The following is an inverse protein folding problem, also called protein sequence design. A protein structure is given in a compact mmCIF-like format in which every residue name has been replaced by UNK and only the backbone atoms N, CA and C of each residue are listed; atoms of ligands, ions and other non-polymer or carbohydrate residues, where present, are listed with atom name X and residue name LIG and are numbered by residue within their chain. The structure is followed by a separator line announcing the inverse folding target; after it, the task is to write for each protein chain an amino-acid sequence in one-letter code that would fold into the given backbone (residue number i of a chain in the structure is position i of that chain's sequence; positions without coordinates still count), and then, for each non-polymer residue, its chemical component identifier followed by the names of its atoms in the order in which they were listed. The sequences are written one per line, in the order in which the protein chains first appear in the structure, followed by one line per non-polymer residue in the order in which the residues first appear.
data_IF_688071737688
#
_entry.id   IF_688071737688
#
_cell.length_a   1.000
_cell.length_b   1.000
_cell.length_c   1.000
_cell.angle_alpha   90.00
_cell.angle_beta   90.00
_cell.angle_gamma   90.00
#
_symmetry.space_group_name_H-M   'P 1'
#
loop_
_entity.id
_entity.type
_entity.pdbx_description
1 polymer ?
#
# COMPACT_ATOMS: atom_id res chain seq x y z
N UNK A 1 -5.82 -2.93 -36.84
CA UNK A 1 -4.79 -3.13 -38.14
C UNK A 1 -4.95 -1.80 -39.20
N UNK A 2 -3.77 -1.60 -39.83
CA UNK A 2 -3.31 -0.92 -40.67
C UNK A 2 -2.65 -1.97 -41.92
N UNK A 3 -3.69 -2.14 -43.17
CA UNK A 3 -3.33 -2.84 -43.98
C UNK A 3 -3.10 -2.41 -44.80
N UNK A 4 -2.05 -2.05 -45.83
CA UNK A 4 -1.52 -1.35 -47.11
C UNK A 4 -1.44 -2.73 -48.51
N UNK A 5 -1.74 -2.22 -49.40
CA UNK A 5 -1.84 -3.05 -50.82
C UNK A 5 -0.24 -2.40 -51.48
N UNK A 6 0.85 -3.62 -51.38
CA UNK A 6 2.24 -3.20 -51.72
C UNK A 6 2.37 -4.18 -53.04
N UNK A 7 3.47 -4.21 -53.11
CA UNK A 7 3.76 -5.26 -54.24
C UNK A 7 5.14 -5.29 -54.21
N UNK A 8 5.47 -7.15 -54.95
CA UNK A 8 6.51 -7.55 -55.34
C UNK A 8 7.03 -6.86 -56.18
N UNK A 9 7.29 -6.40 -57.47
CA UNK A 9 7.49 -5.51 -58.46
C UNK A 9 6.95 -4.78 -58.52
N UNK A 10 7.71 -3.29 -59.05
CA UNK A 10 6.96 -1.79 -59.32
C UNK A 10 7.50 -1.25 -60.78
N UNK A 11 6.82 -0.62 -61.01
CA UNK A 11 7.05 0.34 -62.23
C UNK A 11 8.47 1.05 -62.37
N UNK A 12 8.98 1.75 -63.42
CA UNK A 12 10.14 2.74 -63.80
C UNK A 12 10.87 2.02 -62.42
N UNK A 13 12.01 0.95 -62.82
CA UNK A 13 12.91 0.66 -61.49
C UNK A 13 12.65 0.64 -59.94
N UNK A 14 11.10 0.46 -59.47
CA UNK A 14 11.11 0.27 -58.25
C UNK A 14 10.52 1.35 -57.55
N UNK A 15 10.09 2.32 -58.59
CA UNK A 15 9.45 4.02 -58.09
C UNK A 15 8.28 4.44 -58.67
N UNK A 16 7.83 3.55 -59.64
CA UNK A 16 6.70 3.62 -60.20
C UNK A 16 5.39 3.00 -59.35
N UNK A 17 4.07 2.85 -60.20
CA UNK A 17 3.27 2.11 -59.41
C UNK A 17 3.58 0.57 -59.61
N UNK A 18 2.45 -0.10 -58.80
CA UNK A 18 2.74 -1.41 -58.41
C UNK A 18 2.02 -2.24 -59.74
N UNK A 19 2.71 -3.26 -60.49
CA UNK A 19 2.56 -4.25 -61.19
C UNK A 19 1.31 -5.08 -61.46
N UNK A 20 0.61 -4.66 -62.45
CA UNK A 20 -1.13 -5.43 -62.19
C UNK A 20 -0.50 -6.83 -61.92
N UNK A 21 -0.96 -7.97 -60.93
CA UNK A 21 -1.10 -9.39 -60.58
C UNK A 21 -0.03 -9.59 -59.66
N UNK A 22 0.89 -8.40 -58.96
CA UNK A 22 1.84 -8.57 -58.27
C UNK A 22 1.76 -8.08 -57.43
N UNK A 23 0.47 -7.65 -56.72
CA UNK A 23 -0.64 -7.10 -55.57
C UNK A 23 0.44 -7.98 -54.24
N UNK A 24 0.59 -7.45 -53.32
CA UNK A 24 0.59 -8.58 -51.83
C UNK A 24 -0.01 -7.48 -50.82
N UNK A 25 -1.09 -7.88 -50.00
CA UNK A 25 -1.03 -7.71 -48.64
C UNK A 25 -0.01 -7.86 -47.83
N UNK A 26 0.30 -6.48 -47.57
CA UNK A 26 1.55 -6.08 -46.62
C UNK A 26 0.85 -5.99 -45.46
N UNK A 27 0.53 -6.89 -44.17
CA UNK A 27 0.21 -6.83 -43.03
C UNK A 27 0.95 -5.76 -42.37
N UNK A 28 1.09 -4.59 -41.77
CA UNK A 28 1.93 -3.91 -41.06
C UNK A 28 2.17 -4.82 -39.67
N UNK A 29 2.57 -5.16 -39.64
CA UNK A 29 3.47 -5.92 -37.95
C UNK A 29 3.16 -5.22 -36.82
N UNK A 30 1.87 -5.51 -35.70
CA UNK A 30 1.42 -4.52 -34.81
C UNK A 30 2.02 -3.61 -34.20
N UNK A 31 2.06 -2.30 -34.48
CA UNK A 31 2.89 -1.21 -33.82
C UNK A 31 2.90 -1.71 -32.28
N UNK A 32 1.63 -2.29 -31.73
CA UNK A 32 1.88 -2.23 -30.43
C UNK A 32 3.28 -3.54 -29.87
N UNK A 33 3.31 -4.28 -30.84
CA UNK A 33 4.37 -5.48 -30.30
C UNK A 33 5.87 -4.92 -30.08
N UNK A 34 6.04 -3.40 -30.85
CA UNK A 34 7.05 -2.64 -30.87
C UNK A 34 6.90 -1.86 -29.71
N UNK A 35 5.77 -1.05 -30.16
CA UNK A 35 5.35 0.59 -28.70
C UNK A 35 5.12 0.01 -27.19
N UNK A 36 5.31 -1.34 -27.27
CA UNK A 36 4.99 -1.85 -25.92
C UNK A 36 5.86 -1.31 -24.80
N UNK A 37 7.25 -0.88 -25.54
CA UNK A 37 8.17 -0.09 -24.55
C UNK A 37 7.74 1.12 -23.85
N UNK A 38 7.10 1.87 -24.60
CA UNK A 38 6.46 3.14 -23.85
C UNK A 38 5.16 2.78 -22.71
N UNK A 39 4.18 1.65 -22.91
CA UNK A 39 3.47 1.11 -21.87
C UNK A 39 4.30 0.84 -20.63
N UNK A 40 5.52 0.51 -21.27
CA UNK A 40 6.18 -0.49 -19.49
C UNK A 40 6.84 1.16 -18.71
N UNK A 41 7.04 1.95 -19.44
CA UNK A 41 7.86 3.08 -18.79
C UNK A 41 6.79 3.77 -18.50
N UNK A 42 5.76 4.73 -18.91
CA UNK A 42 4.21 4.86 -18.33
C UNK A 42 3.75 4.07 -17.00
N UNK A 43 4.03 2.41 -17.05
CA UNK A 43 3.71 1.98 -15.70
C UNK A 43 4.86 2.07 -14.75
N UNK A 44 5.71 1.86 -14.70
CA UNK A 44 7.33 2.30 -14.09
C UNK A 44 6.83 3.51 -13.41
N UNK A 45 6.85 4.78 -14.08
CA UNK A 45 6.02 5.89 -13.47
C UNK A 45 4.97 5.78 -12.78
N UNK A 46 4.30 5.68 -13.03
CA UNK A 46 2.75 5.04 -12.40
C UNK A 46 3.15 4.85 -11.21
N UNK A 47 3.44 3.25 -11.39
CA UNK A 47 4.05 2.33 -9.52
C UNK A 47 4.59 3.03 -9.18
N UNK A 48 5.97 3.64 -9.02
CA UNK A 48 6.76 4.73 -8.33
C UNK A 48 6.20 5.51 -7.84
N UNK A 49 4.92 6.18 -8.41
CA UNK A 49 4.19 7.46 -8.02
C UNK A 49 3.33 6.86 -7.08
N UNK A 50 2.92 5.56 -6.55
CA UNK A 50 2.12 4.86 -6.13
C UNK A 50 0.86 4.81 -6.49
N UNK A 51 0.86 4.96 -7.59
CA UNK A 51 -0.56 4.97 -8.44
C UNK A 51 -0.84 3.41 -9.00
N UNK A 52 -0.84 2.53 -8.35
CA UNK A 52 -0.69 0.59 -8.59
C UNK A 52 -1.70 0.30 -9.42
N UNK A 53 -3.18 1.03 -8.73
CA UNK A 53 -4.71 0.78 -9.43
C UNK A 53 -5.15 0.90 -11.06
N UNK A 54 -4.14 2.58 -11.22
CA UNK A 54 -4.21 3.18 -12.50
C UNK A 54 -2.93 2.72 -13.16
N UNK A 55 -1.83 1.75 -12.47
CA UNK A 55 -0.86 1.18 -13.53
C UNK A 55 -1.36 0.01 -13.70
N UNK A 56 -2.31 -0.75 -13.02
CA UNK A 56 -2.43 -1.80 -13.32
C UNK A 56 -3.31 -2.00 -14.43
N UNK A 57 -4.23 -0.43 -14.92
CA UNK A 57 -5.31 -0.52 -15.73
C UNK A 57 -4.92 -0.44 -17.08
N UNK A 58 -3.77 0.31 -17.01
CA UNK A 58 -2.36 0.94 -18.35
C UNK A 58 -2.28 -0.20 -18.72
N UNK A 59 -2.19 -1.37 -18.10
CA UNK A 59 -1.60 -2.67 -18.61
C UNK A 59 -2.99 -3.51 -19.39
N UNK A 60 -4.17 -3.44 -18.52
CA UNK A 60 -5.09 -3.86 -19.21
C UNK A 60 -5.24 -3.42 -20.23
N UNK A 61 -5.24 -2.37 -20.51
CA UNK A 61 -5.84 -1.61 -21.73
C UNK A 61 -4.35 -1.91 -22.89
N UNK A 62 -3.21 -2.20 -22.70
CA UNK A 62 -2.39 -2.52 -23.57
C UNK A 62 -2.15 -4.14 -23.90
N UNK A 63 -2.69 -4.84 -22.64
CA UNK A 63 -2.87 -6.23 -23.24
C UNK A 63 -4.16 -6.56 -24.11
N UNK A 64 -4.86 -5.96 -24.39
CA UNK A 64 -5.64 -5.66 -25.39
C UNK A 64 -5.15 -5.38 -26.92
N UNK A 65 -4.77 -4.67 -26.84
CA UNK A 65 -4.08 -4.44 -27.94
C UNK A 65 -2.58 -5.30 -28.71
N UNK A 66 -1.89 -5.49 -27.68
CA UNK A 66 -0.85 -6.27 -28.31
C UNK A 66 -1.13 -7.57 -29.34
N UNK A 67 -0.63 -8.10 -29.69
CA UNK A 67 -1.34 -9.83 -30.81
C UNK A 67 -0.03 -10.80 -30.16
N UNK A 68 1.20 -10.38 -29.81
CA UNK A 68 1.56 -11.05 -29.53
C UNK A 68 2.01 -12.05 -28.34
N UNK A 69 1.95 -13.09 -28.26
CA UNK A 69 1.69 -14.44 -27.10
C UNK A 69 2.62 -14.00 -25.96
N UNK A 70 3.91 -13.94 -26.21
CA UNK A 70 5.35 -13.59 -25.59
C UNK A 70 5.07 -12.32 -24.89
N UNK A 71 4.85 -11.34 -25.40
CA UNK A 71 4.89 -9.93 -24.84
C UNK A 71 3.36 -9.83 -24.11
N UNK A 72 2.61 -10.32 -24.06
CA UNK A 72 1.30 -10.37 -23.89
C UNK A 72 1.20 -10.78 -22.49
N UNK A 73 2.38 -11.95 -22.44
CA UNK A 73 2.68 -12.79 -20.60
C UNK A 73 3.00 -11.66 -19.83
N UNK A 74 4.50 -11.29 -20.34
CA UNK A 74 5.19 -10.30 -19.84
C UNK A 74 4.52 -8.91 -19.38
N UNK A 75 3.55 -8.49 -20.06
CA UNK A 75 2.86 -7.20 -20.08
C UNK A 75 2.09 -7.68 -18.77
N UNK A 76 1.28 -9.18 -18.67
CA UNK A 76 0.62 -9.60 -17.99
C UNK A 76 1.19 -9.47 -16.45
N UNK A 77 2.71 -10.05 -16.39
CA UNK A 77 3.48 -10.04 -14.95
C UNK A 77 3.72 -8.88 -14.37
N UNK A 78 3.35 -7.31 -14.98
CA UNK A 78 3.53 -6.06 -14.73
C UNK A 78 2.17 -5.81 -13.95
N UNK A 79 1.43 -6.39 -14.53
CA UNK A 79 -0.17 -5.84 -13.91
C UNK A 79 -0.57 -6.69 -13.08
N UNK A 80 0.22 -7.95 -12.82
CA UNK A 80 0.26 -8.89 -11.12
C UNK A 80 0.41 -8.13 -10.24
N UNK A 81 1.94 -7.52 -10.87
CA UNK A 81 3.24 -6.65 -9.53
C UNK A 81 2.06 -5.53 -9.41
N UNK A 82 1.27 -4.73 -10.17
CA UNK A 82 0.93 -3.58 -9.66
C UNK A 82 -0.51 -4.06 -8.98
N UNK A 83 -1.16 -4.92 -9.24
CA UNK A 83 -2.39 -5.46 -8.36
C UNK A 83 -2.44 -6.04 -6.74
N UNK A 84 -0.86 -6.88 -6.50
CA UNK A 84 -0.43 -6.88 -5.69
C UNK A 84 -0.06 -6.09 -4.78
N UNK A 85 0.38 -4.91 -5.07
CA UNK A 85 0.61 -3.67 -4.32
C UNK A 85 -0.49 -2.67 -3.97
N UNK A 86 -1.17 -2.53 -5.09
CA UNK A 86 -3.21 -2.03 -4.79
C UNK A 86 -3.58 -2.89 -4.24
N UNK A 87 -3.76 -4.09 -3.93
CA UNK A 87 -4.20 -4.68 -2.66
C UNK A 87 -3.94 -4.83 -1.22
N UNK A 88 -2.25 -4.75 -1.13
CA UNK A 88 -1.62 -4.45 0.05
C UNK A 88 -1.79 -2.77 0.16
N UNK A 89 -2.00 -1.99 -0.42
CA UNK A 89 -1.70 -0.98 0.03
C UNK A 89 -3.20 -0.27 0.58
N UNK A 90 -4.32 -1.08 0.15
CA UNK A 90 -5.72 -1.10 1.00
C UNK A 90 -5.92 -1.92 2.07
N UNK A 91 -4.54 -2.53 2.55
CA UNK A 91 -4.75 -3.86 3.47
C UNK A 91 -5.66 -4.72 3.05
N UNK A 92 -5.83 -5.46 2.04
CA UNK A 92 -6.54 -6.71 1.43
C UNK A 92 -5.02 -7.47 1.81
N UNK A 93 -4.56 -7.82 2.99
CA UNK A 93 -3.69 -8.76 3.02
C UNK A 93 -3.68 -9.75 2.22
N UNK A 94 -4.95 -10.43 2.34
CA UNK A 94 -5.18 -11.95 1.68
C UNK A 94 -5.18 -11.65 0.26
N UNK A 95 -5.74 -11.08 -0.34
CA UNK A 95 -6.02 -10.75 -1.89
C UNK A 95 -4.21 -10.18 -1.97
N UNK A 96 -3.54 -9.60 -1.89
CA UNK A 96 -1.93 -8.95 -1.78
C UNK A 96 -1.26 -10.67 -1.70
N UNK A 97 -1.55 -11.23 -0.65
CA UNK A 97 -0.88 -12.53 -0.77
C UNK A 97 -0.91 -13.63 -1.57
N UNK A 98 -2.48 -13.69 -2.18
CA UNK A 98 -2.65 -14.44 -3.42
C UNK A 98 -1.49 -14.25 -4.74
N UNK A 99 -1.86 -12.55 -4.55
CA UNK A 99 -1.24 -11.95 -6.09
C UNK A 99 0.26 -12.07 -5.95
N UNK A 100 1.20 -11.63 -4.72
CA UNK A 100 2.70 -12.01 -4.45
C UNK A 100 2.70 -13.68 -5.12
N UNK A 101 2.02 -14.54 -4.25
CA UNK A 101 2.51 -15.82 -5.40
C UNK A 101 2.65 -16.19 -6.89
N UNK A 102 1.46 -15.48 -7.52
CA UNK A 102 1.04 -15.60 -8.70
C UNK A 102 2.17 -14.46 -9.58
N UNK A 103 2.45 -13.61 -8.62
CA UNK A 103 3.91 -12.58 -9.37
C UNK A 103 5.04 -13.62 -9.26
N UNK A 104 5.34 -14.09 -8.38
CA UNK A 104 6.52 -15.05 -8.25
C UNK A 104 6.72 -16.13 -9.08
N UNK A 105 5.42 -16.84 -8.97
CA UNK A 105 5.27 -17.72 -10.35
C UNK A 105 5.66 -17.13 -11.74
N UNK A 106 5.29 -16.24 -11.78
CA UNK A 106 5.49 -15.78 -13.13
C UNK A 106 6.89 -14.90 -13.37
N UNK A 107 7.76 -15.02 -12.32
CA UNK A 107 8.78 -14.39 -12.62
C UNK A 107 10.25 -14.19 -13.56
N UNK A 108 9.82 -15.63 -14.48
CA UNK A 108 10.96 -15.07 -15.92
C UNK A 108 10.11 -13.96 -16.77
N UNK A 109 8.69 -13.92 -16.54
CA UNK A 109 8.14 -13.23 -17.68
C UNK A 109 8.27 -11.70 -17.08
N UNK A 110 7.93 -12.15 -15.63
CA UNK A 110 8.40 -10.14 -14.90
C UNK A 110 9.95 -9.15 -15.33
N UNK A 111 11.28 -10.28 -15.66
CA UNK A 111 12.06 -10.61 -15.39
C UNK A 111 12.22 -9.64 -17.22
N UNK A 112 11.74 -10.60 -17.88
CA UNK A 112 11.46 -10.32 -19.44
C UNK A 112 11.14 -8.60 -19.57
N UNK A 113 10.00 -8.30 -18.66
CA UNK A 113 9.15 -7.28 -18.45
C UNK A 113 9.84 -6.29 -18.41
N UNK A 114 10.80 -5.91 -17.70
CA UNK A 114 11.53 -4.69 -16.76
C UNK A 114 12.69 -4.77 -17.90
N UNK A 115 13.08 -5.95 -18.59
CA UNK A 115 14.35 -5.60 -19.30
C UNK A 115 15.84 -5.30 -19.03
N UNK A 116 15.81 -5.13 -17.43
CA UNK A 116 17.33 -4.53 -16.46
C UNK A 116 17.28 -5.97 -15.30
N UNK A 117 18.34 -6.41 -15.34
CA UNK A 117 18.41 -8.05 -14.83
C UNK A 117 18.76 -7.40 -13.10
N UNK A 118 19.34 -6.12 -13.40
CA UNK A 118 19.90 -5.78 -11.74
C UNK A 118 18.50 -4.88 -11.18
N UNK A 119 17.44 -4.42 -11.69
CA UNK A 119 16.52 -4.02 -11.63
C UNK A 119 15.44 -5.49 -10.95
N UNK A 120 15.24 -6.23 -11.72
CA UNK A 120 15.13 -7.30 -11.69
C UNK A 120 15.16 -8.40 -10.50
N UNK A 121 16.35 -8.31 -10.05
CA UNK A 121 16.98 -9.11 -9.16
C UNK A 121 16.66 -8.17 -7.16
N UNK A 122 16.61 -6.85 -7.74
CA UNK A 122 16.42 -6.29 -6.24
C UNK A 122 14.81 -6.24 -6.10
N UNK A 123 14.14 -5.63 -7.59
CA UNK A 123 12.11 -6.68 -6.93
C UNK A 123 12.39 -7.88 -6.89
N UNK A 124 12.70 -8.99 -7.01
CA UNK A 124 12.45 -10.04 -6.95
C UNK A 124 13.05 -10.33 -5.66
N UNK A 125 13.98 -10.51 -4.86
CA UNK A 125 14.45 -10.02 -3.35
C UNK A 125 13.76 -9.54 -2.94
N UNK A 126 12.88 -8.49 -3.13
CA UNK A 126 12.20 -7.48 -2.15
C UNK A 126 10.44 -8.53 -2.55
N UNK A 127 10.00 -9.04 -3.52
CA UNK A 127 8.82 -9.84 -3.47
C UNK A 127 8.75 -11.39 -2.57
N UNK A 128 10.30 -11.81 -2.35
CA UNK A 128 10.61 -12.71 -1.52
C UNK A 128 10.44 -12.60 0.03
N UNK A 129 10.96 -11.10 0.50
CA UNK A 129 11.33 -10.61 1.92
C UNK A 129 9.49 -10.22 2.34
N UNK A 130 8.67 -10.05 1.54
CA UNK A 130 7.33 -9.05 1.46
C UNK A 130 6.12 -10.54 1.41
N UNK A 131 6.96 -11.40 0.77
CA UNK A 131 5.98 -13.31 1.64
C UNK A 131 5.77 -13.46 3.02
N UNK A 132 6.98 -13.22 3.69
CA UNK A 132 7.32 -13.49 5.06
C UNK A 132 6.60 -12.33 5.82
N UNK A 133 6.50 -11.04 5.24
CA UNK A 133 5.64 -10.02 5.63
C UNK A 133 3.89 -10.70 5.66
N UNK A 134 3.69 -10.37 4.16
CA UNK A 134 2.15 -11.00 4.08
C UNK A 134 1.58 -12.14 5.18
N UNK A 135 2.28 -13.04 4.80
CA UNK A 135 1.95 -14.07 4.94
C UNK A 135 0.97 -14.30 6.35
N UNK A 136 1.87 -13.40 7.92
CA UNK A 136 1.42 -13.22 9.21
C UNK A 136 0.10 -12.38 9.31
N UNK A 137 0.12 -11.46 8.50
CA UNK A 137 -0.60 -10.37 8.18
C UNK A 137 -1.88 -11.05 7.74
N UNK A 138 -2.24 -11.90 6.77
CA UNK A 138 -3.20 -12.27 5.99
C UNK A 138 -4.25 -13.17 6.81
N UNK A 139 -3.51 -13.84 7.83
CA UNK A 139 -3.79 -14.70 8.75
C UNK A 139 -4.57 -14.06 10.19
N UNK A 140 -4.56 -13.22 10.59
CA UNK A 140 -5.01 -12.28 11.56
C UNK A 140 -4.31 -12.52 12.65
N UNK A 141 -3.27 -13.14 12.40
CA UNK A 141 -2.12 -14.26 13.63
C UNK A 141 -1.11 -13.68 14.03
N UNK A 142 -0.79 -12.60 13.30
CA UNK A 142 0.85 -11.57 13.59
C UNK A 142 0.24 -10.15 14.01
N UNK A 143 1.72 -10.01 14.55
CA UNK A 143 1.79 -8.34 15.63
C UNK A 143 1.98 -7.29 14.56
N UNK A 144 2.23 -7.54 13.31
CA UNK A 144 2.76 -6.54 12.19
C UNK A 144 1.74 -5.53 11.52
N UNK A 145 0.45 -5.34 12.06
CA UNK A 145 -0.56 -4.48 11.64
C UNK A 145 -0.09 -3.08 11.77
N UNK A 146 0.29 -2.93 13.00
CA UNK A 146 1.08 -1.67 13.53
C UNK A 146 2.03 -1.11 12.18
N UNK A 147 3.16 -2.18 12.23
CA UNK A 147 4.02 -1.75 11.09
C UNK A 147 3.85 -1.69 9.78
N UNK A 148 2.84 -2.09 9.46
CA UNK A 148 2.28 -1.68 7.85
C UNK A 148 1.19 -0.33 8.17
N UNK A 149 0.75 -0.15 8.75
CA UNK A 149 -0.27 0.82 8.94
C UNK A 149 0.71 2.07 8.96
N UNK A 150 1.88 2.05 9.55
CA UNK A 150 3.33 2.73 9.48
C UNK A 150 3.97 3.07 8.27
N UNK A 151 4.38 2.30 7.65
CA UNK A 151 4.79 1.96 6.27
C UNK A 151 3.56 2.30 5.11
N UNK A 152 2.36 2.36 5.38
CA UNK A 152 1.38 2.87 4.80
C UNK A 152 1.21 4.22 4.94
N UNK A 153 1.44 4.42 6.05
CA UNK A 153 1.33 6.15 6.43
C UNK A 153 2.93 6.76 5.64
N UNK A 154 3.71 6.24 5.51
CA UNK A 154 4.93 6.93 5.02
C UNK A 154 4.72 6.95 3.43
N UNK A 155 4.10 5.84 2.84
CA UNK A 155 3.65 6.11 1.28
C UNK A 155 2.77 7.16 1.34
N UNK A 156 1.73 7.42 2.25
CA UNK A 156 0.67 8.23 2.05
C UNK A 156 1.56 10.00 2.01
N UNK A 157 2.58 10.01 2.93
CA UNK A 157 3.39 10.99 2.87
C UNK A 157 4.26 11.18 1.63
N UNK A 158 4.71 10.62 0.88
CA UNK A 158 5.45 10.60 -0.01
C UNK A 158 4.78 11.11 -1.02
N UNK A 159 3.10 10.82 -1.58
CA UNK A 159 1.68 11.38 -2.08
C UNK A 159 1.22 12.68 -1.67
N UNK A 160 2.36 13.65 -0.39
CA UNK A 160 1.59 14.46 -0.18
C UNK A 160 0.02 14.47 0.43
N UNK A 161 -0.26 13.42 0.53
CA UNK A 161 -1.25 12.84 0.81
C UNK A 161 -1.81 13.22 2.87
N UNK A 162 -1.32 13.92 3.54
CA UNK A 162 -1.33 14.34 4.98
C UNK A 162 -2.46 13.54 5.85
N UNK A 163 -3.57 14.11 5.36
CA UNK A 163 -4.97 13.38 5.45
C UNK A 163 -4.97 12.46 6.41
N UNK A 164 -4.71 11.36 4.90
CA UNK A 164 -5.03 9.88 4.67
C UNK A 164 -3.35 8.98 5.35
N UNK A 165 -2.58 9.66 5.51
CA UNK A 165 -1.24 9.82 6.36
C UNK A 165 -1.52 9.56 7.98
N UNK A 166 -2.33 10.70 8.32
CA UNK A 166 -2.79 10.94 9.75
C UNK A 166 -3.25 10.01 10.23
N UNK A 167 -4.56 9.73 9.11
CA UNK A 167 -5.77 8.63 9.49
C UNK A 167 -5.20 7.29 10.42
N UNK A 168 -4.05 6.84 9.30
CA UNK A 168 -3.06 5.97 9.10
C UNK A 168 -2.52 5.75 11.22
N UNK A 169 -1.95 6.74 10.87
CA UNK A 169 -0.92 6.59 12.19
C UNK A 169 -1.72 6.86 13.43
N UNK A 170 -2.81 7.15 13.37
CA UNK A 170 -3.96 7.02 14.34
C UNK A 170 -4.48 5.91 14.62
N UNK A 171 -4.77 4.92 13.38
CA UNK A 171 -5.04 3.89 13.41
C UNK A 171 -4.01 2.76 14.21
N UNK A 172 -2.60 3.47 13.77
CA UNK A 172 -1.53 2.44 14.17
C UNK A 172 -1.48 2.63 15.87
N UNK A 173 -1.32 3.59 16.43
CA UNK A 173 -1.42 3.95 17.91
C UNK A 173 -2.38 3.41 18.42
N UNK A 174 -3.22 3.64 17.84
CA UNK A 174 -4.89 2.57 18.58
C UNK A 174 -4.39 1.50 18.78
N UNK A 175 -3.71 0.49 17.33
CA UNK A 175 -3.78 -0.68 17.57
C UNK A 175 -2.44 -1.08 18.17
N UNK A 176 -1.76 -0.19 18.78
CA UNK A 176 -0.59 -0.42 19.47
C UNK A 176 -1.24 -0.71 21.05
N UNK A 177 -2.32 0.52 21.52
CA UNK A 177 -2.91 0.34 22.57
C UNK A 177 -3.92 -1.21 22.95
N UNK A 178 -4.86 -1.38 21.77
CA UNK A 178 -5.61 -2.80 21.51
C UNK A 178 -4.73 -4.11 21.28
N UNK A 179 -3.70 -3.99 21.06
CA UNK A 179 -2.35 -5.31 20.76
C UNK A 179 -1.81 -5.42 22.43
N UNK A 180 -1.77 -4.32 22.91
CA UNK A 180 -1.38 -4.25 24.38
C UNK A 180 -2.03 -5.13 25.44
N UNK A 181 -3.11 -4.37 25.38
CA UNK A 181 -4.04 -4.66 26.02
C UNK A 181 -4.71 -6.36 25.83
N UNK A 182 -5.26 -6.73 24.86
CA UNK A 182 -5.20 -8.32 24.39
C UNK A 182 -4.08 -9.16 24.95
N UNK A 183 -3.06 -8.71 24.59
CA UNK A 183 -1.89 -9.86 24.57
C UNK A 183 -1.22 -9.87 26.10
N UNK A 184 -1.24 -8.65 26.88
CA UNK A 184 -0.66 -8.57 28.40
C UNK A 184 -1.55 -8.37 29.06
N UNK A 185 -2.67 -7.83 29.08
CA UNK A 185 -3.97 -7.43 29.68
C UNK A 185 -5.30 -8.56 30.10
N UNK A 186 -5.52 -9.31 28.97
CA UNK A 186 -6.16 -10.36 28.26
C UNK A 186 -7.85 -9.22 28.21
N UNK A 187 -7.40 -8.21 27.66
CA UNK A 187 -8.78 -7.79 27.12
C UNK A 187 -8.79 -7.24 25.80
N UNK A 188 -9.77 -8.41 25.02
CA UNK A 188 -9.60 -8.79 23.67
C UNK A 188 -10.34 -8.02 23.05
N UNK A 189 -11.10 -7.02 23.48
CA UNK A 189 -12.11 -6.04 22.57
C UNK A 189 -13.03 -4.67 23.33
N UNK A 190 -11.43 -3.29 22.98
CA UNK A 190 -12.34 -2.15 23.79
C UNK A 190 -13.44 -1.70 23.56
N UNK A 191 -14.06 -1.80 22.66
CA UNK A 191 -15.53 -1.84 22.57
C UNK A 191 -16.41 -2.42 23.60
N UNK A 192 -16.30 -3.31 24.34
CA UNK A 192 -16.80 -3.98 25.13
C UNK A 192 -16.40 -4.92 26.60
N UNK A 193 -15.16 -3.85 27.54
CA UNK A 193 -14.78 -3.90 28.27
C UNK A 193 -15.44 -4.24 29.60
N UNK A 194 -15.71 -5.64 30.28
CA UNK A 194 -16.16 -5.58 31.48
C UNK A 194 -15.62 -5.01 32.65
N UNK A 195 -16.79 -4.28 33.32
CA UNK A 195 -16.30 -2.96 34.55
C UNK A 195 -15.28 -3.67 35.41
N UNK A 196 -16.06 -5.10 35.87
CA UNK A 196 -14.72 -5.70 36.92
C UNK A 196 -13.52 -5.62 36.38
N UNK A 197 -12.76 -6.13 34.89
CA UNK A 197 -11.79 -6.04 34.64
C UNK A 197 -10.87 -4.84 34.84
N UNK A 198 -12.01 -3.32 34.75
CA UNK A 198 -11.56 -1.78 35.00
C UNK A 198 -10.91 -1.75 36.31
N UNK A 199 -9.56 -1.00 36.42
CA UNK A 199 -9.20 -1.36 38.04
C UNK A 199 -9.69 0.16 38.48
N UNK A 200 -9.74 0.61 39.64
CA UNK A 200 -10.17 1.84 40.62
C UNK A 200 -8.51 2.34 40.37
N UNK A 201 -8.66 3.67 40.09
CA UNK A 201 -10.46 4.26 39.72
C UNK A 201 -10.59 4.43 39.08
N UNK A 202 -10.30 4.30 37.75
CA UNK A 202 -11.25 4.17 36.83
C UNK A 202 -12.59 3.82 36.49
N UNK A 203 -12.79 2.49 37.40
CA UNK A 203 -13.93 1.43 37.12
C UNK A 203 -15.05 2.61 38.11
N UNK A 204 -15.21 3.71 39.09
CA UNK A 204 -15.82 4.18 39.80
C UNK A 204 -16.05 5.45 38.72
N UNK A 205 -15.38 5.86 38.07
CA UNK A 205 -15.40 7.35 37.27
C UNK A 205 -16.08 6.63 36.05
N UNK A 206 -15.93 5.70 34.96
CA UNK A 206 -16.21 5.33 33.85
C UNK A 206 -17.73 4.26 34.14
N UNK A 207 -18.01 3.97 35.71
CA UNK A 207 -19.42 3.38 35.94
C UNK A 207 -20.37 4.24 35.23
N UNK A 208 -20.84 5.54 35.32
CA UNK A 208 -21.59 6.22 34.49
C UNK A 208 -21.84 6.01 32.85
N UNK A 209 -20.62 5.72 32.09
CA UNK A 209 -20.57 5.38 30.91
C UNK A 209 -20.83 4.18 30.43
N UNK A 210 -21.08 3.21 31.60
CA UNK A 210 -21.07 1.69 30.84
C UNK A 210 -22.65 1.28 30.49
N UNK A 211 -22.68 0.58 29.82
CA UNK A 211 -23.72 -0.02 29.13
C UNK A 211 -23.89 -1.63 29.58
N UNK A 212 -24.74 -2.23 29.90
CA UNK A 212 -24.24 -3.78 30.41
C UNK A 212 -23.51 -4.08 31.22
N UNK A 213 -23.20 -3.65 32.02
CA UNK A 213 -22.05 -3.96 32.89
C UNK A 213 -20.40 -3.64 31.83
N UNK A 214 -20.70 -3.40 30.81
CA UNK A 214 -19.43 -3.02 30.24
C UNK A 214 -19.34 -1.63 29.40
N UNK A 215 -18.07 -1.09 29.47
CA UNK A 215 -17.15 0.04 28.96
C UNK A 215 -16.64 0.00 27.41
N UNK A 216 -17.30 0.86 26.90
CA UNK A 216 -16.67 1.46 25.62
C UNK A 216 -15.23 2.56 25.63
N UNK A 217 -14.04 2.26 25.12
CA UNK A 217 -12.87 2.87 25.45
C UNK A 217 -12.46 3.23 24.16
N UNK A 218 -12.02 4.80 23.61
CA UNK A 218 -11.37 4.57 22.09
C UNK A 218 -9.62 5.35 22.89
N UNK A 219 -9.20 5.46 21.89
CA UNK A 219 -7.61 5.61 21.79
C UNK A 219 -7.03 6.04 23.41
N UNK A 220 -7.63 7.73 23.57
CA UNK A 220 -6.85 7.81 24.73
C UNK A 220 -7.65 7.15 25.94
N UNK A 221 -9.01 6.73 26.46
CA UNK A 221 -9.13 6.20 27.33
C UNK A 221 -7.99 4.72 27.52
N UNK A 222 -7.85 4.25 26.26
CA UNK A 222 -7.07 2.59 26.55
C UNK A 222 -5.80 2.78 26.66
N UNK A 223 -5.28 3.76 26.32
CA UNK A 223 -4.04 4.10 26.85
C UNK A 223 -3.91 4.85 28.32
N UNK A 224 -5.05 5.38 28.97
CA UNK A 224 -5.64 5.49 30.60
C UNK A 224 -5.49 4.31 30.96
N UNK A 225 -6.32 3.54 30.70
CA UNK A 225 -6.24 2.00 30.95
C UNK A 225 -4.80 1.41 30.95
N UNK A 226 -4.18 1.16 30.07
CA UNK A 226 -2.82 0.39 30.20
C UNK A 226 -1.94 1.17 31.25
N UNK A 227 -2.10 2.67 31.60
CA UNK A 227 -1.12 3.30 31.98
C UNK A 227 -1.87 2.41 33.52
N UNK A 228 -3.25 2.68 33.96
CA UNK A 228 -3.27 2.42 35.17
C UNK A 228 -2.61 0.98 35.91
N UNK A 229 -3.04 -0.32 34.65
CA UNK A 229 -2.60 -1.10 34.88
C UNK A 229 -0.83 -1.33 34.64
N UNK A 230 0.08 -0.26 34.71
CA UNK A 230 1.17 -0.42 35.09
C UNK A 230 1.76 -0.64 33.34
N UNK A 231 1.36 -0.12 33.03
CA UNK A 231 2.02 -0.54 31.21
C UNK A 231 2.84 0.52 30.76
N UNK A 232 4.24 0.55 30.87
CA UNK A 232 5.34 1.12 30.05
C UNK A 232 4.71 1.93 28.80
N UNK A 233 3.60 1.40 27.91
CA UNK A 233 3.35 1.53 26.64
C UNK A 233 2.62 2.88 27.10
N UNK A 234 1.54 2.59 28.53
CA UNK A 234 0.76 3.75 28.67
C UNK A 234 1.32 4.98 29.29
N UNK A 235 2.28 4.59 30.21
CA UNK A 235 3.50 5.69 30.70
C UNK A 235 3.75 6.48 29.73
N UNK A 236 4.66 5.71 28.55
CA UNK A 236 5.06 6.45 27.77
C UNK A 236 4.44 7.54 26.53
N UNK A 237 2.96 7.36 26.32
CA UNK A 237 1.90 7.86 25.87
C UNK A 237 1.69 8.95 26.95
N UNK A 238 1.56 9.25 27.82
CA UNK A 238 1.36 10.15 28.47
C UNK A 238 2.68 11.24 28.50
N UNK A 239 3.65 10.65 28.64
CA UNK A 239 5.55 11.00 29.00
C UNK A 239 5.40 12.01 27.40
N UNK A 240 4.56 11.37 26.16
CA UNK A 240 5.07 11.98 24.99
C UNK A 240 4.65 13.31 24.74
N UNK A 241 3.75 13.71 25.82
CA UNK A 241 2.08 14.89 25.39
C UNK A 241 1.44 14.01 24.50
N UNK A 242 1.22 13.14 23.82
CA UNK A 242 0.16 12.84 22.83
C UNK A 242 -1.11 13.19 23.88
N UNK A 243 -1.31 12.79 25.04
CA UNK A 243 -2.42 12.59 25.91
C UNK A 243 -3.05 14.23 26.50
N UNK A 244 -2.36 14.87 25.81
CA UNK A 244 -3.10 16.61 25.96
C UNK A 244 -4.05 16.19 24.80
N UNK A 245 -5.23 16.71 25.53
CA UNK A 245 -6.21 17.10 24.57
C UNK A 245 -6.79 18.53 23.71
N UNK A 246 -5.77 19.34 23.93
CA UNK A 246 -5.64 20.74 23.11
C UNK A 246 -4.42 20.77 22.54
N UNK A 247 -3.07 20.26 23.12
CA UNK A 247 -1.61 20.71 22.11
C UNK A 247 -1.10 19.60 21.55
N UNK A 248 -1.81 18.52 22.02
CA UNK A 248 -1.07 17.29 20.87
C UNK A 248 -1.39 16.91 19.60
N UNK A 249 -0.33 16.42 18.61
CA UNK A 249 -0.60 15.94 17.06
C UNK A 249 -1.83 15.09 17.12
N UNK A 250 -2.12 14.45 17.63
CA UNK A 250 -3.52 13.82 17.87
C UNK A 250 -4.66 14.64 17.68
N UNK A 251 -4.47 15.56 18.58
CA UNK A 251 -5.77 16.57 18.43
C UNK A 251 -6.16 17.10 16.95
N UNK A 252 -5.04 17.48 16.01
CA UNK A 252 -5.07 17.95 14.70
C UNK A 252 -6.03 16.69 13.51
N UNK A 253 -6.37 15.54 13.90
CA UNK A 253 -6.83 14.75 13.10
C UNK A 253 -8.29 15.12 13.59
N UNK A 254 -8.76 15.52 14.94
CA UNK A 254 -10.02 15.60 15.02
C UNK A 254 -10.72 17.25 14.18
N UNK A 255 -10.01 18.06 13.74
CA UNK A 255 -10.08 19.12 12.97
C UNK A 255 -9.47 19.10 11.41
N UNK A 256 -9.26 17.67 11.07
CA UNK A 256 -9.29 17.63 9.99
C UNK A 256 -10.50 17.71 9.04
N UNK A 257 -10.14 17.73 7.70
CA UNK A 257 -11.45 17.63 6.95
C UNK A 257 -12.27 16.19 6.66
N UNK A 258 -11.16 15.13 7.32
CA UNK A 258 -11.03 14.11 6.68
C UNK A 258 -11.93 13.16 8.42
N UNK A 259 -12.28 14.05 9.29
CA UNK A 259 -12.70 13.67 10.31
C UNK A 259 -13.90 14.01 11.15
N UNK A 260 -13.43 15.46 11.82
CA UNK A 260 -14.78 16.39 12.07
C UNK A 260 -14.89 17.77 12.31
N UNK A 261 -13.58 17.94 11.78
CA UNK A 261 -13.31 19.58 11.05
C UNK A 261 -13.39 19.78 9.56
N UNK A 262 -12.50 20.82 9.52
CA UNK A 262 -12.65 21.69 8.17
C UNK A 262 -11.43 22.13 7.30
N UNK A 263 -10.32 21.47 8.21
CA UNK A 263 -9.03 21.89 7.64
C UNK A 263 -7.98 20.96 7.29
N UNK A 264 -7.24 21.16 5.78
CA UNK A 264 -6.42 20.17 5.58
C UNK A 264 -5.18 19.62 6.84
N UNK A 265 -4.84 18.36 6.98
CA UNK A 265 -3.38 18.11 7.67
C UNK A 265 -2.61 19.14 7.02
N UNK A 266 -1.89 19.63 7.98
CA UNK A 266 -0.26 19.71 7.36
C UNK A 266 0.74 18.93 7.45
N UNK A 267 1.48 19.07 6.51
CA UNK A 267 3.25 18.28 5.97
C UNK A 267 3.52 18.40 7.85
N UNK A 268 3.92 19.54 8.36
CA UNK A 268 4.85 19.51 9.90
C UNK A 268 3.70 18.90 10.66
N UNK A 269 2.54 18.74 10.55
CA UNK A 269 1.42 18.18 11.69
C UNK A 269 1.45 16.92 11.54
N UNK A 270 1.67 16.16 10.17
CA UNK A 270 1.71 14.47 10.15
C UNK A 270 3.22 14.26 10.32
N UNK A 271 4.24 14.86 10.08
CA UNK A 271 5.44 14.55 10.45
C UNK A 271 5.79 14.49 12.21
N UNK A 272 5.05 15.60 12.84
CA UNK A 272 4.95 15.76 14.09
C UNK A 272 4.59 14.24 15.07
N UNK A 273 3.13 13.34 14.24
CA UNK A 273 2.75 13.04 15.13
C UNK A 273 3.64 11.44 14.55
N UNK A 274 4.35 11.56 13.55
CA UNK A 274 5.01 10.35 12.54
C UNK A 274 5.56 9.82 13.71
N UNK A 275 6.66 11.01 13.95
CA UNK A 275 7.78 10.68 15.35
C UNK A 275 7.19 9.84 16.36
N UNK A 276 6.32 10.47 16.76
CA UNK A 276 5.89 9.85 17.85
C UNK A 276 5.37 8.56 17.96
N UNK A 277 4.69 8.28 17.06
CA UNK A 277 4.10 6.88 16.19
C UNK A 277 5.28 5.93 16.25
N UNK A 278 6.08 5.72 16.09
CA UNK A 278 7.53 5.75 15.34
C UNK A 278 8.25 5.29 17.04
N UNK A 279 8.17 6.17 17.52
CA UNK A 279 9.21 6.47 19.05
C UNK A 279 7.73 5.38 20.42
N UNK A 280 6.77 5.45 19.96
CA UNK A 280 5.69 4.53 20.74
C UNK A 280 5.92 2.98 20.18
N UNK A 281 5.84 2.79 18.85
CA UNK A 281 6.03 1.33 18.27
C UNK A 281 7.44 0.69 18.48
N UNK A 282 8.42 1.99 19.11
CA UNK A 282 9.84 0.96 19.05
C UNK A 282 10.64 1.07 17.81
N UNK A 283 10.76 1.68 16.92
CA UNK A 283 10.96 0.80 15.66
C UNK A 283 11.35 2.47 14.87
N UNK A 284 12.32 2.56 14.13
CA UNK A 284 12.79 3.70 12.81
C UNK A 284 12.44 2.65 11.56
N UNK A 285 12.30 3.86 10.70
CA UNK A 285 11.84 4.02 9.33
C UNK A 285 12.74 2.32 8.29
N UNK A 286 13.75 2.22 9.19
CA UNK A 286 14.51 1.40 8.90
C UNK A 286 13.61 -0.25 8.64
N UNK A 287 13.28 -0.08 10.01
CA UNK A 287 12.38 -1.64 10.09
C UNK A 287 10.76 -1.28 9.35
N UNK A 288 10.79 -0.73 8.74
CA UNK A 288 9.22 -0.72 8.21
C UNK A 288 9.39 -1.05 6.29
N UNK A 289 8.65 -2.03 6.16
CA UNK A 289 7.86 -2.21 4.72
C UNK A 289 8.39 -1.02 3.70
N UNK A 290 9.07 -1.23 3.09
CA UNK A 290 9.04 -0.55 1.66
C UNK A 290 8.91 -1.62 0.22
N UNK A 291 7.96 -0.38 -0.15
CA UNK A 291 7.64 -1.21 -1.74
C UNK A 291 8.81 -1.26 -2.96
N UNK A 292 9.06 -1.72 -4.06
CA UNK A 292 9.45 -1.82 -4.96
C UNK A 292 9.91 -0.50 -5.71
N UNK A 293 10.98 -0.16 -6.15
CA UNK A 293 10.94 1.49 -7.17
C UNK A 293 11.44 0.65 -8.41
N UNK A 294 10.77 1.16 -9.62
CA UNK A 294 10.83 0.44 -11.06
C UNK A 294 12.21 1.47 -11.25
N UNK A 295 11.82 2.42 -11.59
CA UNK A 295 12.85 3.56 -12.00
C UNK A 295 14.31 3.73 -11.11
N UNK A 296 15.00 3.81 -12.12
CA UNK A 296 16.27 4.39 -11.64
C UNK A 296 16.47 5.56 -11.38
N UNK A 297 16.72 5.88 -9.92
CA UNK A 297 17.11 7.50 -9.29
C UNK A 297 18.52 7.59 -10.08
#
# INVERSE_FOLDING_TARGET
RCSYVGGSQRTKDGTGTVVSGAESVVHAVNPWDALGFQAVDDFMALFDQGAYAPAATRMDHTLRMVDDKTRKRELASLKKLAELYDAWDRFDHRAALNKLRDTLQSANDLRAALRDVVLFDRVFGMLKNHEEVLGPLADSRGGGLVRDLLSNARRRDNESRWDDGTARLYRAIEAMAQDKLREQHGIDNTKKIPLERVPSPLREEWQSRARDNAVMVGLQDAYLLLKQLGDPLGEQFFASGLADREGSPLTSRNDSILAHGFTPISAKSFEALWRHALQLAGCTEHDLCQFPKLTTQ
#
